data_IF_368069337113
#
_entry.id   IF_368069337113
#
_cell.length_a   1.000
_cell.length_b   1.000
_cell.length_c   1.000
_cell.angle_alpha   90.00
_cell.angle_beta   90.00
_cell.angle_gamma   90.00
#
_symmetry.space_group_name_H-M   'P 1'
#
loop_
_entity.id
_entity.type
_entity.pdbx_description
1 polymer ?
#
# COMPACT_ATOMS: atom_id res chain seq x y z
N UNK A 1 9.45 -9.53 8.20
CA UNK A 1 8.88 -8.65 7.56
C UNK A 1 7.53 -8.51 7.27
N UNK A 2 6.81 -6.96 7.29
CA UNK A 2 5.59 -7.46 7.72
C UNK A 2 5.17 -7.33 5.99
N UNK A 3 4.04 -8.18 5.91
CA UNK A 3 3.49 -8.23 4.56
C UNK A 3 1.52 -7.45 4.38
N UNK A 4 0.96 -6.46 4.35
CA UNK A 4 -0.49 -6.09 4.32
C UNK A 4 -1.23 -7.08 3.17
N UNK A 5 -1.63 -7.86 3.37
CA UNK A 5 -2.74 -8.49 1.96
C UNK A 5 -4.31 -8.20 2.40
N UNK A 6 -5.13 -7.72 1.48
CA UNK A 6 -6.35 -7.90 1.44
C UNK A 6 -6.96 -9.27 2.14
N UNK A 7 -7.93 -9.08 2.16
CA UNK A 7 -8.80 -10.42 2.77
C UNK A 7 -10.30 -10.78 1.95
N UNK A 8 -9.28 -10.96 0.41
CA UNK A 8 -10.39 -11.81 -0.63
C UNK A 8 -11.37 -12.77 -0.38
N UNK A 9 -10.96 -13.59 0.35
CA UNK A 9 -11.48 -14.63 0.84
C UNK A 9 -12.90 -14.39 1.49
N UNK A 10 -12.33 -13.31 2.62
CA UNK A 10 -13.70 -12.69 3.44
C UNK A 10 -14.74 -11.82 2.39
N UNK A 11 -13.57 -11.15 1.13
CA UNK A 11 -14.89 -10.16 0.68
C UNK A 11 -15.77 -11.31 -0.16
N UNK A 12 -15.05 -12.52 -0.77
CA UNK A 12 -16.08 -13.62 -1.56
C UNK A 12 -17.28 -13.93 -0.72
N UNK A 13 -16.61 -13.95 0.49
CA UNK A 13 -17.63 -15.10 1.37
C UNK A 13 -18.92 -13.65 1.65
N UNK A 14 -18.35 -12.15 1.88
CA UNK A 14 -19.58 -11.34 1.89
C UNK A 14 -20.47 -10.69 0.58
N UNK A 15 -19.68 -11.84 -0.43
CA UNK A 15 -20.97 -11.78 -1.67
C UNK A 15 -20.37 -11.23 -3.13
N UNK A 16 -19.17 -10.62 -2.91
CA UNK A 16 -17.96 -10.12 -4.17
C UNK A 16 -17.64 -11.38 -4.63
N UNK A 17 -18.25 -10.93 -6.28
CA UNK A 17 -17.55 -11.93 -7.22
C UNK A 17 -16.25 -11.78 -8.01
N UNK A 18 -15.30 -12.25 -7.14
CA UNK A 18 -13.69 -12.15 -6.83
C UNK A 18 -13.20 -13.65 -8.13
N UNK A 19 -12.70 -13.45 -9.07
CA UNK A 19 -11.93 -14.50 -9.88
C UNK A 19 -11.04 -15.81 -9.30
N UNK A 20 -11.39 -16.69 -9.51
CA UNK A 20 -11.05 -17.84 -8.16
C UNK A 20 -9.33 -17.97 -8.09
N UNK A 21 -8.39 -16.95 -8.79
CA UNK A 21 -6.98 -16.96 -8.43
C UNK A 21 -6.77 -15.90 -7.45
N UNK A 22 -8.09 -15.08 -7.67
CA UNK A 22 -7.73 -13.87 -6.38
C UNK A 22 -8.44 -14.31 -5.12
N UNK A 23 -7.22 -14.92 -4.12
CA UNK A 23 -7.36 -15.53 -2.68
C UNK A 23 -6.36 -14.91 -1.82
N UNK A 24 -6.70 -14.51 -0.54
CA UNK A 24 -5.61 -13.87 -0.20
C UNK A 24 -4.52 -14.57 0.62
N UNK A 25 -4.09 -15.87 0.25
CA UNK A 25 -3.56 -17.01 0.10
C UNK A 25 -2.12 -16.46 -0.74
N UNK A 26 -3.04 -16.59 -2.09
CA UNK A 26 -2.03 -16.59 -3.54
C UNK A 26 -1.94 -14.84 -3.37
N UNK A 27 -2.31 -13.88 -2.72
CA UNK A 27 -1.47 -12.46 -2.67
C UNK A 27 -0.11 -12.44 -1.43
N UNK A 28 -0.27 -13.26 -0.51
CA UNK A 28 0.71 -13.48 -0.24
C UNK A 28 1.72 -14.39 -0.03
N UNK A 29 1.38 -15.34 -1.18
CA UNK A 29 2.24 -15.95 -1.59
C UNK A 29 3.13 -14.94 -3.10
N UNK A 30 2.45 -14.37 -3.54
CA UNK A 30 3.21 -13.26 -4.50
C UNK A 30 4.29 -12.60 -3.99
N UNK A 31 4.50 -12.06 -2.75
CA UNK A 31 5.28 -11.49 -2.31
C UNK A 31 6.29 -11.94 -1.43
N UNK A 32 5.62 -13.72 -0.48
CA UNK A 32 6.47 -14.44 -0.17
C UNK A 32 7.34 -14.96 -0.99
N UNK A 33 7.10 -15.61 -1.99
CA UNK A 33 7.47 -16.08 -3.13
C UNK A 33 9.04 -15.97 -3.50
N UNK A 34 9.67 -14.10 -3.39
CA UNK A 34 10.53 -13.62 -3.02
C UNK A 34 11.35 -13.80 -1.94
N UNK A 35 10.60 -13.89 -0.97
CA UNK A 35 11.38 -13.96 0.52
C UNK A 35 11.96 -15.46 0.38
N UNK A 36 11.32 -16.78 -0.06
CA UNK A 36 11.80 -17.63 -0.15
C UNK A 36 13.08 -17.86 -1.20
N UNK A 37 12.71 -16.76 -2.32
CA UNK A 37 13.91 -17.03 -2.54
C UNK A 37 15.33 -16.59 -2.57
N UNK A 38 15.32 -15.63 -1.67
CA UNK A 38 16.24 -14.89 -0.86
C UNK A 38 16.89 -15.46 0.19
N UNK A 39 15.76 -16.39 0.92
CA UNK A 39 16.14 -17.07 2.07
C UNK A 39 17.23 -18.28 1.52
N UNK A 40 16.93 -18.62 0.15
CA UNK A 40 17.45 -20.08 -0.70
C UNK A 40 18.78 -19.28 -1.13
N UNK A 41 19.23 -18.29 -1.45
CA UNK A 41 20.42 -17.56 -1.68
C UNK A 41 21.43 -17.12 -0.34
N UNK A 42 20.48 -17.69 0.63
CA UNK A 42 21.39 -17.40 2.07
C UNK A 42 20.69 -16.17 2.60
N UNK A 43 19.91 -16.09 2.41
CA UNK A 43 18.86 -14.28 3.21
C UNK A 43 19.23 -13.05 2.57
N UNK A 44 19.24 -12.01 3.50
CA UNK A 44 19.48 -10.66 3.33
C UNK A 44 20.46 -10.34 4.33
N UNK A 45 21.73 -10.27 4.00
CA UNK A 45 22.99 -10.48 4.31
C UNK A 45 23.28 -11.32 5.72
N UNK A 46 22.93 -12.35 5.57
CA UNK A 46 22.91 -13.70 6.09
C UNK A 46 21.82 -13.96 6.88
N UNK A 47 20.83 -13.00 7.28
CA UNK A 47 19.55 -13.41 8.05
C UNK A 47 18.32 -14.09 7.22
N UNK A 48 17.80 -14.83 7.89
CA UNK A 48 16.61 -15.31 6.88
C UNK A 48 15.63 -14.36 7.25
N UNK A 49 14.63 -13.93 6.25
CA UNK A 49 13.67 -13.69 5.97
C UNK A 49 12.28 -14.19 6.66
N UNK A 50 11.88 -14.07 7.80
CA UNK A 50 10.21 -14.63 8.09
C UNK A 50 9.08 -13.46 7.54
N UNK A 51 8.33 -13.83 7.18
CA UNK A 51 6.92 -13.22 6.68
C UNK A 51 6.38 -12.89 7.35
N UNK A 52 5.37 -11.70 8.27
CA UNK A 52 4.78 -11.52 9.45
C UNK A 52 3.22 -10.98 8.10
N UNK A 53 2.44 -11.74 8.07
CA UNK A 53 1.41 -11.44 7.21
C UNK A 53 0.08 -10.90 8.08
N UNK A 54 -0.06 -10.25 7.43
CA UNK A 54 -1.01 -8.84 8.32
C UNK A 54 -2.31 -8.70 7.32
N UNK A 55 -3.35 -9.42 7.52
CA UNK A 55 -4.64 -9.71 6.72
C UNK A 55 -5.15 -8.51 7.08
N UNK A 56 -5.91 -7.85 6.10
CA UNK A 56 -6.99 -6.07 6.42
C UNK A 56 -7.89 -6.26 5.34
N UNK A 57 -9.24 -6.18 6.04
CA UNK A 57 -10.50 -6.57 4.99
C UNK A 57 -11.34 -4.90 4.41
N UNK A 58 -11.06 -5.13 2.94
CA UNK A 58 -11.48 -4.16 2.35
C UNK A 58 -13.03 -3.22 3.10
N UNK A 59 -13.50 -3.32 2.96
CA UNK A 59 -14.86 -2.87 3.56
C UNK A 59 -15.08 -2.66 5.39
N UNK A 60 -13.61 -2.79 5.64
CA UNK A 60 -13.91 -2.86 7.33
C UNK A 60 -12.80 -1.94 7.53
N UNK A 61 -12.81 -0.84 7.39
CA UNK A 61 -11.47 0.43 7.58
C UNK A 61 -11.30 -0.15 9.22
N UNK A 62 -11.50 -0.55 10.25
CA UNK A 62 -10.78 -0.91 11.21
C UNK A 62 -9.50 -1.89 11.27
N UNK A 63 -10.42 -2.50 10.61
CA UNK A 63 -8.72 -3.80 10.06
C UNK A 63 -7.34 -3.17 9.60
N UNK A 64 -7.25 -2.10 8.93
CA UNK A 64 -6.45 -1.67 8.09
C UNK A 64 -5.65 -0.41 9.27
N UNK A 65 -6.48 -0.03 10.23
CA UNK A 65 -5.77 0.45 11.54
C UNK A 65 -5.18 -0.58 12.25
N UNK A 66 -5.61 -1.43 12.75
CA UNK A 66 -5.25 -2.46 13.18
C UNK A 66 -4.06 -2.96 12.98
N UNK A 67 -3.60 -3.17 11.04
CA UNK A 67 -2.46 -3.10 10.36
C UNK A 67 -1.42 -2.52 11.02
N UNK A 68 -1.75 -1.17 11.12
CA UNK A 68 -0.43 0.41 11.51
C UNK A 68 -0.71 -0.07 12.78
N UNK A 69 -1.12 -0.12 14.06
CA UNK A 69 -0.81 -0.91 15.04
C UNK A 69 -0.02 -1.92 15.36
N UNK A 70 -0.42 -3.06 14.89
CA UNK A 70 0.55 -4.15 15.18
C UNK A 70 1.79 -3.57 14.06
N UNK A 71 2.09 -3.34 12.88
CA UNK A 71 3.72 -3.06 12.08
C UNK A 71 4.18 -2.07 12.93
N UNK A 72 3.69 -1.20 13.90
CA UNK A 72 4.70 0.07 14.44
C UNK A 72 4.28 -0.62 16.16
N UNK A 73 3.74 -1.12 16.78
CA UNK A 73 3.51 -1.39 18.39
C UNK A 73 3.40 -2.87 18.93
N UNK A 74 2.33 -3.59 18.03
CA UNK A 74 2.13 -5.02 18.60
C UNK A 74 3.13 -6.20 18.60
N UNK A 75 3.39 -5.84 16.84
CA UNK A 75 4.74 -6.94 16.07
C UNK A 75 5.64 -5.71 14.95
N UNK A 76 6.61 -5.15 16.49
CA UNK A 76 7.77 -4.78 15.49
C UNK A 76 7.76 -5.92 14.14
N UNK A 77 7.98 -5.22 12.79
CA UNK A 77 8.74 -5.47 11.37
C UNK A 77 10.00 -5.06 11.43
N UNK A 78 10.98 -5.33 10.69
CA UNK A 78 11.99 -4.90 10.08
C UNK A 78 11.73 -3.64 9.22
N UNK A 79 10.24 -3.83 8.14
CA UNK A 79 10.30 -3.30 7.03
C UNK A 79 9.20 -4.14 7.06
N UNK A 80 8.06 -2.90 6.54
CA UNK A 80 6.50 -3.04 5.78
C UNK A 80 6.55 -3.02 4.17
N UNK A 81 5.61 -3.83 4.11
CA UNK A 81 5.28 -4.19 2.28
C UNK A 81 3.76 -3.86 2.16
N UNK A 82 3.11 -3.16 1.64
CA UNK A 82 1.77 -3.00 1.24
C UNK A 82 1.62 -3.33 -0.07
N UNK A 83 1.10 -4.48 -0.17
CA UNK A 83 1.20 -5.61 -1.12
C UNK A 83 0.16 -5.67 -2.02
N UNK A 84 -0.87 -5.28 -1.75
CA UNK A 84 -2.32 -5.23 -2.40
C UNK A 84 -3.02 -3.78 -1.81
N UNK A 85 -2.56 -2.72 -1.92
CA UNK A 85 -3.65 -1.81 -1.99
C UNK A 85 -4.29 -1.10 -0.73
N UNK A 86 -3.93 -1.24 0.67
CA UNK A 86 -4.50 -0.75 1.63
C UNK A 86 -4.04 0.70 1.70
N UNK A 87 -5.03 1.68 2.05
CA UNK A 87 -5.11 2.91 1.93
C UNK A 87 -3.95 3.74 2.46
N UNK A 88 -3.44 4.94 1.59
CA UNK A 88 -2.05 5.56 2.11
C UNK A 88 -2.48 6.16 3.19
N UNK A 89 -3.53 6.60 3.59
CA UNK A 89 -3.11 7.09 5.56
C UNK A 89 -2.68 5.84 6.01
N UNK A 90 -2.73 4.58 6.23
CA UNK A 90 -2.64 3.90 7.20
C UNK A 90 -1.01 3.57 6.58
N UNK A 91 -0.46 3.24 5.40
CA UNK A 91 1.01 3.31 5.23
C UNK A 91 1.65 4.73 5.73
N UNK A 92 1.10 6.07 5.76
CA UNK A 92 1.81 7.23 6.54
C UNK A 92 1.79 7.01 8.14
N UNK A 93 0.72 6.22 8.66
CA UNK A 93 0.31 5.84 9.73
C UNK A 93 2.17 5.15 10.34
N UNK A 94 2.07 3.95 9.27
CA UNK A 94 3.48 3.21 9.64
C UNK A 94 4.55 4.11 9.49
N UNK A 95 5.24 4.69 8.49
CA UNK A 95 6.12 5.13 7.67
C UNK A 95 6.77 6.27 9.03
N UNK A 96 5.58 7.11 9.57
CA UNK A 96 5.67 7.86 10.54
C UNK A 96 6.37 7.85 11.94
N UNK A 97 5.83 6.35 12.49
CA UNK A 97 6.66 5.38 13.32
C UNK A 97 7.89 5.12 13.03
N UNK A 98 8.59 5.95 12.05
CA UNK A 98 10.01 5.05 11.53
C UNK A 98 9.84 4.03 10.80
N UNK A 99 9.19 2.61 10.52
CA UNK A 99 9.18 1.63 9.95
C UNK A 99 9.56 1.70 8.47
N UNK A 100 10.94 1.18 8.10
CA UNK A 100 10.72 1.43 6.74
C UNK A 100 9.33 0.52 5.82
N UNK A 101 9.14 1.47 4.82
CA UNK A 101 7.84 1.36 4.27
C UNK A 101 7.73 0.88 2.40
N UNK A 102 7.33 0.23 2.18
CA UNK A 102 7.61 0.03 0.42
C UNK A 102 5.88 -0.69 -0.26
N UNK A 103 5.60 0.91 -0.57
CA UNK A 103 4.56 1.10 -1.32
C UNK A 103 4.08 0.83 -3.29
N UNK A 104 3.77 0.04 -3.78
CA UNK A 104 3.46 -0.14 -5.42
C UNK A 104 2.71 1.26 -5.95
N UNK A 105 2.25 2.37 -4.85
CA UNK A 105 0.47 2.79 -5.78
C UNK A 105 1.51 4.24 -5.26
N UNK A 106 0.87 5.12 -5.65
CA UNK A 106 0.61 6.64 -5.31
C UNK A 106 0.35 6.76 -3.86
N UNK A 107 1.00 7.72 -2.91
CA UNK A 107 1.13 8.12 -1.81
C UNK A 107 0.66 9.96 -1.72
N UNK A 108 0.24 10.35 -0.65
CA UNK A 108 0.70 11.46 0.03
C UNK A 108 1.96 11.96 -0.19
N UNK A 109 2.71 13.51 -0.07
CA UNK A 109 3.99 13.65 -0.02
C UNK A 109 4.42 13.33 1.26
N UNK A 110 3.37 13.80 2.68
CA UNK A 110 3.66 13.48 4.05
C UNK A 110 4.32 12.46 4.19
N UNK A 111 4.38 11.01 3.38
CA UNK A 111 4.92 9.76 3.31
C UNK A 111 6.03 9.59 3.17
N UNK A 112 6.73 10.16 1.72
CA UNK A 112 7.61 10.50 1.09
C UNK A 112 8.59 11.30 2.68
N UNK A 113 8.22 12.59 2.99
CA UNK A 113 8.92 13.27 4.04
C UNK A 113 9.36 13.07 4.95
N UNK A 114 8.84 11.57 5.42
CA UNK A 114 9.37 10.65 6.73
C UNK A 114 10.71 9.95 6.22
N UNK A 115 11.30 9.97 4.84
CA UNK A 115 12.34 9.37 4.41
C UNK A 115 12.94 7.88 4.92
N UNK A 116 11.97 7.05 5.12
CA UNK A 116 12.36 5.69 5.08
C UNK A 116 10.78 4.87 4.57
N UNK A 117 9.97 5.56 3.79
CA UNK A 117 9.31 5.40 2.77
C UNK A 117 9.68 5.32 1.47
N UNK A 118 9.01 4.39 0.45
CA UNK A 118 9.71 4.09 -0.44
C UNK A 118 8.60 3.23 -1.62
N UNK A 119 8.56 4.06 -2.51
CA UNK A 119 6.98 4.18 -3.61
C UNK A 119 7.79 3.91 -4.93
N UNK A 120 6.79 3.24 -5.81
CA UNK A 120 7.94 3.59 -7.53
C UNK A 120 6.83 4.47 -8.39
N UNK A 121 6.16 5.54 -7.80
CA UNK A 121 4.93 6.18 -8.29
C UNK A 121 5.94 7.73 -7.46
N UNK A 122 5.49 8.95 -8.03
CA UNK A 122 5.79 10.56 -7.72
C UNK A 122 4.81 10.33 -6.60
N UNK A 123 4.18 11.22 -5.79
CA UNK A 123 3.64 11.60 -4.61
C UNK A 123 2.50 12.69 -5.43
N UNK A 124 1.21 11.93 -4.57
CA UNK A 124 0.18 12.41 -5.02
C UNK A 124 -0.33 13.95 -5.59
N UNK A 125 0.15 14.80 -4.95
CA UNK A 125 0.13 16.35 -5.05
C UNK A 125 1.31 16.61 -6.11
N UNK A 126 1.83 15.86 -6.91
CA UNK A 126 3.23 16.14 -8.29
C UNK A 126 2.18 15.30 -8.70
N UNK A 127 1.80 14.30 -9.00
CA UNK A 127 1.00 13.59 -10.35
C UNK A 127 -0.02 14.28 -10.55
N UNK A 128 -1.02 14.86 -9.37
CA UNK A 128 -2.09 15.60 -9.78
C UNK A 128 -1.72 17.27 -10.23
N UNK A 129 -0.72 17.64 -9.76
CA UNK A 129 -0.52 19.15 -10.56
C UNK A 129 0.22 18.82 -11.94
N UNK A 130 0.88 17.43 -12.06
CA UNK A 130 1.13 17.45 -13.54
C UNK A 130 0.14 17.22 -14.90
N UNK A 131 -0.93 16.42 -14.00
CA UNK A 131 -2.27 15.79 -14.76
C UNK A 131 -2.89 17.13 -15.04
N UNK A 132 -3.42 18.04 -14.26
CA UNK A 132 -3.79 19.27 -14.52
C UNK A 132 -3.10 20.13 -15.27
N UNK A 133 -2.34 20.28 -15.51
CA UNK A 133 -1.14 21.36 -16.63
C UNK A 133 -1.15 20.49 -17.56
N UNK A 134 -1.34 19.47 -17.95
CA UNK A 134 -1.65 18.13 -19.27
C UNK A 134 -2.67 18.96 -19.69
N UNK A 135 -4.01 18.88 -18.99
CA UNK A 135 -5.55 19.03 -19.24
C UNK A 135 -5.62 20.50 -19.70
N UNK A 136 -5.06 21.29 -18.81
CA UNK A 136 -4.95 23.10 -19.45
C UNK A 136 -4.33 22.84 -20.83
N UNK A 137 -3.19 22.63 -20.71
CA UNK A 137 -2.20 22.38 -21.90
C UNK A 137 -2.82 21.84 -23.58
N UNK A 138 -3.89 21.20 -23.13
CA UNK A 138 -4.48 20.07 -24.32
C UNK A 138 -5.83 20.78 -23.98
N UNK A 139 -5.99 21.83 -23.75
CA UNK A 139 -7.40 22.79 -24.16
C UNK A 139 -8.55 22.01 -23.36
N UNK A 140 -8.15 20.75 -22.18
CA UNK A 140 -9.43 20.21 -21.59
C UNK A 140 -10.07 21.03 -20.79
N UNK A 141 -9.44 21.78 -19.88
CA UNK A 141 -9.56 23.09 -18.90
C UNK A 141 -9.17 24.10 -19.43
N UNK A 142 -10.69 24.93 -19.99
CA UNK A 142 -10.35 26.32 -20.59
C UNK A 142 -10.17 27.47 -19.22
N UNK A 143 -9.89 28.65 -19.80
CA UNK A 143 -9.89 29.77 -18.99
C UNK A 143 -10.82 30.24 -18.17
N UNK A 144 -10.61 30.45 -17.05
CA UNK A 144 -11.97 30.65 -16.60
C UNK A 144 -13.10 29.58 -16.42
N UNK A 145 -12.78 28.20 -16.37
CA UNK A 145 -13.60 27.35 -16.41
C UNK A 145 -13.82 27.16 -15.01
N UNK A 146 -15.14 26.63 -14.35
CA UNK A 146 -14.88 25.89 -13.37
C UNK A 146 -15.29 24.77 -12.94
N UNK A 147 -14.23 24.06 -11.97
CA UNK A 147 -13.57 22.65 -11.81
C UNK A 147 -13.99 21.80 -10.86
N UNK A 148 -15.00 20.78 -11.17
CA UNK A 148 -15.14 20.57 -9.70
C UNK A 148 -14.18 19.17 -9.61
N UNK A 149 -14.06 19.09 -8.07
CA UNK A 149 -12.75 18.05 -7.37
C UNK A 149 -13.56 16.95 -7.14
N UNK A 150 -13.49 15.71 -7.54
CA UNK A 150 -13.69 14.39 -6.85
C UNK A 150 -12.67 13.82 -5.98
N UNK A 151 -13.00 13.84 -5.21
CA UNK A 151 -12.05 13.14 -4.05
C UNK A 151 -12.61 11.69 -3.40
N UNK A 152 -11.76 10.89 -3.09
CA UNK A 152 -12.14 9.86 -2.25
C UNK A 152 -12.53 9.88 -1.00
N UNK A 153 -13.26 9.14 0.18
CA UNK A 153 -13.14 9.37 0.81
C UNK A 153 -12.23 8.40 2.03
N UNK A 154 -11.04 8.91 2.08
CA UNK A 154 -10.22 8.45 2.70
C UNK A 154 -10.48 7.43 4.33
#
# INVERSE_FOLDING_TARGET
MGVAVSDLDGLRKSGFNLAPALTTQNLAKRITSYFDQWNAAGGINGYTIEPVIMVWDPVKPATAQKVCDDATINTPVFAFINASGMGAKYIECIAKAGVPTFFGEVAPQSAHDTGVFTSISPSAEVNASAGVSAAITAGQIAKGAAVGVLAGNG
#
